data_IF_663600097988
#
_entry.id   IF_663600097988
#
_cell.length_a   1.000
_cell.length_b   1.000
_cell.length_c   1.000
_cell.angle_alpha   90.00
_cell.angle_beta   90.00
_cell.angle_gamma   90.00
#
_symmetry.space_group_name_H-M   'P 1'
#
loop_
_entity.id
_entity.type
_entity.pdbx_description
1 polymer ?
#
# COMPACT_ATOMS: atom_id res chain seq x y z
N UNK A 1 -18.03 46.17 -5.46
CA UNK A 1 -17.42 45.10 -4.51
C UNK A 1 -18.10 44.28 -4.24
N UNK A 2 -18.06 42.94 -4.74
CA UNK A 2 -18.31 41.83 -5.05
C UNK A 2 -18.33 40.95 -3.67
N UNK A 3 -19.35 41.10 -2.52
CA UNK A 3 -18.97 40.32 -1.34
C UNK A 3 -19.46 39.15 -1.98
N UNK A 4 -17.90 38.32 -1.72
CA UNK A 4 -17.88 37.09 -1.98
C UNK A 4 -18.24 35.90 -0.82
N UNK A 5 -19.84 35.47 -1.67
CA UNK A 5 -20.30 34.11 -0.67
C UNK A 5 -18.77 33.66 0.70
N UNK A 6 -18.67 34.27 1.54
CA UNK A 6 -18.09 32.62 2.33
C UNK A 6 -18.11 31.65 2.12
N UNK A 7 -17.28 31.09 1.70
CA UNK A 7 -17.57 29.37 1.06
C UNK A 7 -17.93 28.79 2.68
N UNK A 8 -18.90 27.36 3.10
CA UNK A 8 -19.28 27.31 4.09
C UNK A 8 -18.01 26.59 5.46
N UNK A 9 -17.14 26.48 4.80
CA UNK A 9 -16.03 25.47 4.89
C UNK A 9 -15.31 26.35 5.88
N UNK A 10 -15.28 27.70 5.90
CA UNK A 10 -15.29 28.66 6.79
C UNK A 10 -15.46 28.41 8.43
N UNK A 11 -16.53 27.53 8.07
CA UNK A 11 -17.16 27.66 9.47
C UNK A 11 -16.32 26.62 9.75
N UNK A 12 -15.61 26.64 11.14
CA UNK A 12 -14.48 25.74 12.08
C UNK A 12 -15.99 24.52 12.77
N UNK A 13 -16.76 24.86 12.93
CA UNK A 13 -18.00 23.35 13.29
C UNK A 13 -18.26 22.39 12.01
N UNK A 14 -18.33 22.81 11.52
CA UNK A 14 -18.77 22.82 9.87
C UNK A 14 -17.45 21.96 9.27
N UNK A 15 -16.21 22.25 9.28
CA UNK A 15 -15.39 21.66 8.53
C UNK A 15 -14.22 20.70 9.90
N UNK A 16 -14.95 20.46 11.29
CA UNK A 16 -14.58 19.61 12.05
C UNK A 16 -15.25 18.87 11.90
N UNK A 17 -16.83 18.67 11.84
CA UNK A 17 -17.45 17.73 11.21
C UNK A 17 -17.32 16.64 10.04
N UNK A 18 -16.69 17.68 9.36
CA UNK A 18 -16.45 16.74 7.74
C UNK A 18 -15.35 15.86 8.47
N UNK A 19 -14.15 16.47 9.09
CA UNK A 19 -12.81 16.04 9.28
C UNK A 19 -12.77 14.31 10.16
N UNK A 20 -13.68 14.57 10.81
CA UNK A 20 -14.83 13.88 12.18
C UNK A 20 -14.92 12.46 11.18
N UNK A 21 -16.02 12.71 10.06
CA UNK A 21 -16.68 11.81 9.40
C UNK A 21 -15.67 11.00 9.55
N UNK A 22 -14.30 11.58 8.05
CA UNK A 22 -13.23 11.11 7.66
C UNK A 22 -12.99 10.19 8.40
N UNK A 23 -12.19 10.88 9.44
CA UNK A 23 -11.94 9.82 10.65
C UNK A 23 -12.75 8.61 10.86
N UNK A 24 -13.67 8.76 10.97
CA UNK A 24 -15.42 7.30 11.23
C UNK A 24 -15.19 7.05 10.05
N UNK A 25 -14.51 6.77 9.16
CA UNK A 25 -15.39 6.00 7.77
C UNK A 25 -14.80 4.97 8.03
N UNK A 26 -13.46 4.72 8.98
CA UNK A 26 -12.34 3.76 8.68
C UNK A 26 -12.12 2.79 7.48
N UNK A 27 -11.97 3.56 6.47
CA UNK A 27 -11.55 3.34 4.81
C UNK A 27 -10.14 3.92 4.93
N UNK A 28 -9.06 2.71 4.27
CA UNK A 28 -7.84 3.73 4.01
C UNK A 28 -7.58 4.89 3.07
N UNK A 29 -8.33 4.49 2.18
CA UNK A 29 -8.94 5.99 1.04
C UNK A 29 -10.49 5.97 1.09
N UNK A 30 -10.46 7.54 0.90
CA UNK A 30 -12.13 8.13 0.99
C UNK A 30 -11.96 9.39 -0.34
N UNK A 31 -13.14 8.89 -0.97
CA UNK A 31 -13.00 9.98 -2.19
C UNK A 31 -14.08 11.25 -1.79
N UNK A 32 -13.79 12.22 -2.62
CA UNK A 32 -14.80 13.64 -2.28
C UNK A 32 -16.28 13.06 -2.17
N UNK A 33 -16.47 11.82 -3.62
CA UNK A 33 -17.96 11.38 -3.37
C UNK A 33 -18.68 11.14 -1.95
N UNK A 34 -17.41 10.35 -0.97
CA UNK A 34 -18.22 9.82 0.27
C UNK A 34 -18.53 10.69 0.79
N UNK A 35 -18.19 11.91 0.78
CA UNK A 35 -18.13 13.58 1.52
C UNK A 35 -19.93 14.25 0.84
N UNK A 36 -19.99 13.67 -0.19
CA UNK A 36 -21.25 14.45 -0.79
C UNK A 36 -22.38 13.36 -0.62
N UNK A 37 -22.38 12.08 -0.28
CA UNK A 37 -23.11 11.48 -0.10
C UNK A 37 -23.25 11.16 1.40
N UNK A 38 -22.09 11.82 2.17
CA UNK A 38 -22.82 12.49 3.82
C UNK A 38 -23.98 13.44 3.74
N UNK A 39 -23.03 14.44 2.93
CA UNK A 39 -23.95 16.07 3.18
C UNK A 39 -25.08 15.72 2.41
N UNK A 40 -25.35 14.88 1.40
CA UNK A 40 -26.94 14.16 1.21
C UNK A 40 -27.68 13.70 1.55
N UNK A 41 -27.71 13.47 3.05
CA UNK A 41 -27.82 12.84 4.25
C UNK A 41 -29.01 13.83 4.46
N UNK A 42 -30.43 13.52 4.97
CA UNK A 42 -31.74 14.27 5.22
C UNK A 42 -31.57 15.15 6.57
N UNK A 43 -30.91 14.67 7.87
CA UNK A 43 -30.86 14.93 9.22
C UNK A 43 -29.29 15.85 8.88
N UNK A 44 -27.94 16.20 8.14
CA UNK A 44 -26.72 16.79 8.03
C UNK A 44 -27.34 17.28 7.33
N UNK A 45 -28.36 17.29 5.96
CA UNK A 45 -28.78 18.62 5.57
C UNK A 45 -29.31 19.34 6.46
N UNK A 46 -30.46 18.79 7.28
CA UNK A 46 -31.03 19.73 8.65
C UNK A 46 -30.15 19.68 8.86
N UNK A 47 -29.41 19.48 9.88
CA UNK A 47 -28.08 19.95 11.14
C UNK A 47 -27.63 20.92 9.98
N UNK A 48 -27.18 21.38 8.89
CA UNK A 48 -26.65 22.24 8.84
C UNK A 48 -27.10 23.18 7.70
N UNK A 49 -28.60 22.99 7.41
CA UNK A 49 -29.25 23.85 7.26
C UNK A 49 -28.83 23.92 5.36
N UNK A 50 -27.84 22.84 4.64
CA UNK A 50 -27.86 22.52 3.32
C UNK A 50 -29.93 22.27 2.66
N UNK A 51 -29.64 23.12 1.24
CA UNK A 51 -30.69 23.55 0.63
C UNK A 51 -30.75 21.83 -0.19
N UNK A 52 -29.08 21.95 -1.07
CA UNK A 52 -28.35 20.68 -2.19
C UNK A 52 -27.04 20.39 -1.35
N UNK A 53 -27.25 18.40 -1.80
CA UNK A 53 -25.97 18.35 -1.28
C UNK A 53 -24.48 19.16 -2.33
N UNK A 54 -23.43 19.73 -1.92
CA UNK A 54 -22.34 20.42 -2.82
C UNK A 54 -21.93 19.30 -3.91
N UNK A 55 -21.62 19.98 -4.75
CA UNK A 55 -21.22 19.41 -5.86
C UNK A 55 -19.65 18.54 -5.69
N UNK A 56 -19.29 17.61 -6.14
CA UNK A 56 -18.05 17.26 -5.72
C UNK A 56 -17.10 18.16 -6.07
N UNK A 57 -16.87 18.63 -6.88
CA UNK A 57 -15.59 19.61 -7.61
C UNK A 57 -15.82 20.72 -6.06
N UNK A 58 -16.61 21.31 -5.18
CA UNK A 58 -16.78 22.01 -4.36
C UNK A 58 -16.51 21.77 -3.29
N UNK A 59 -17.00 19.85 -2.88
CA UNK A 59 -15.86 19.00 -2.16
C UNK A 59 -14.47 19.10 -1.93
N UNK A 60 -13.64 18.89 -3.49
CA UNK A 60 -12.74 18.80 -3.19
C UNK A 60 -11.57 20.23 -3.54
N UNK A 61 -12.42 21.18 -3.43
CA UNK A 61 -11.92 23.10 -3.02
C UNK A 61 -12.14 22.49 -1.24
N UNK A 62 -12.79 21.98 -0.97
CA UNK A 62 -13.28 22.17 0.43
C UNK A 62 -11.93 21.28 1.31
N UNK A 63 -11.62 20.34 0.88
CA UNK A 63 -10.67 19.10 1.15
C UNK A 63 -8.88 20.07 1.28
N UNK A 64 -9.09 20.58 0.14
CA UNK A 64 -7.48 21.57 -0.25
C UNK A 64 -7.60 22.46 0.86
N UNK A 65 -8.73 22.81 1.57
CA UNK A 65 -8.48 24.24 2.60
C UNK A 65 -8.57 23.69 3.94
N UNK A 66 -8.95 22.32 3.80
CA UNK A 66 -8.61 21.39 5.50
C UNK A 66 -7.14 20.87 5.08
N UNK A 67 -6.40 21.15 4.20
CA UNK A 67 -5.08 20.87 4.10
C UNK A 67 -4.88 19.44 3.73
N UNK A 68 -6.24 18.60 3.18
CA UNK A 68 -5.86 17.89 1.99
C UNK A 68 -5.35 17.85 0.90
N UNK A 69 -3.78 16.94 0.01
CA UNK A 69 -3.82 16.87 -0.94
C UNK A 69 -3.61 15.51 -1.73
N UNK A 70 -4.73 15.49 -2.84
CA UNK A 70 -4.84 14.70 -3.60
C UNK A 70 -3.35 14.31 -4.66
N UNK A 71 -2.70 13.19 -3.87
CA UNK A 71 -1.29 12.57 -4.24
C UNK A 71 -0.91 10.79 -3.79
N UNK A 72 0.49 11.01 -4.60
CA UNK A 72 0.47 9.16 -3.58
C UNK A 72 0.73 9.61 -2.34
N UNK A 73 0.86 8.58 -1.49
CA UNK A 73 1.31 8.56 0.12
C UNK A 73 2.42 8.61 -0.01
N UNK A 74 2.94 9.02 1.21
CA UNK A 74 4.56 9.25 1.67
C UNK A 74 4.71 7.09 1.50
N UNK A 75 5.81 7.13 1.28
CA UNK A 75 5.63 5.69 1.64
C UNK A 75 6.83 5.36 2.65
N UNK A 76 6.10 4.94 3.29
CA UNK A 76 6.69 4.01 4.64
C UNK A 76 7.41 3.45 4.32
N UNK A 77 8.62 2.71 5.88
CA UNK A 77 9.84 2.05 5.54
C UNK A 77 9.07 0.34 5.44
N UNK A 78 9.50 -0.05 4.62
CA UNK A 78 9.17 -1.59 4.57
C UNK A 78 10.22 -2.55 5.64
N UNK A 79 9.15 -3.38 6.05
CA UNK A 79 9.76 -3.99 7.21
C UNK A 79 9.67 -5.42 6.49
N UNK A 80 11.02 -5.82 6.70
CA UNK A 80 11.34 -6.94 5.70
C UNK A 80 10.67 -8.26 6.27
N UNK A 81 10.13 -9.33 6.29
CA UNK A 81 8.61 -10.51 6.52
C UNK A 81 9.67 -11.71 7.04
N UNK A 82 11.15 -11.53 6.30
CA UNK A 82 11.54 -12.65 6.41
C UNK A 82 12.43 -13.36 8.02
N UNK A 83 11.74 -12.71 8.50
CA UNK A 83 12.04 -12.91 10.21
C UNK A 83 10.63 -13.21 10.67
N UNK A 84 9.26 -13.06 9.92
CA UNK A 84 7.89 -14.08 10.45
C UNK A 84 8.02 -15.67 10.92
N UNK A 85 7.58 -15.75 11.84
CA UNK A 85 7.39 -17.13 12.62
C UNK A 85 7.13 -18.32 11.28
N UNK A 86 5.91 -18.02 10.08
CA UNK A 86 5.45 -19.17 8.88
C UNK A 86 6.72 -19.05 8.24
N UNK A 87 7.36 -18.24 8.15
CA UNK A 87 7.70 -17.79 6.88
C UNK A 87 9.99 -18.91 7.39
N UNK A 88 9.91 -18.30 8.65
CA UNK A 88 11.47 -19.09 9.67
C UNK A 88 10.76 -20.23 9.34
N UNK A 89 9.49 -20.91 9.88
CA UNK A 89 9.42 -22.32 10.10
C UNK A 89 9.61 -22.91 8.41
N UNK A 90 8.65 -22.55 7.41
CA UNK A 90 9.11 -22.74 6.08
C UNK A 90 10.45 -23.11 5.68
N UNK A 91 11.05 -22.08 5.92
CA UNK A 91 12.95 -22.03 5.38
C UNK A 91 13.71 -23.25 6.07
N UNK A 92 13.02 -23.01 7.43
CA UNK A 92 14.19 -24.50 8.53
C UNK A 92 13.35 -25.85 7.85
N UNK A 93 12.02 -25.91 7.86
CA UNK A 93 11.52 -27.62 7.44
C UNK A 93 11.38 -28.23 6.48
N UNK A 94 11.27 -27.16 5.26
CA UNK A 94 10.91 -27.35 3.90
C UNK A 94 12.43 -27.18 3.09
N UNK A 95 12.15 -25.94 2.74
CA UNK A 95 12.94 -25.31 1.97
C UNK A 95 14.76 -25.40 1.95
N UNK A 96 15.11 -25.47 3.26
CA UNK A 96 16.87 -26.05 3.69
C UNK A 96 16.91 -27.62 3.49
N UNK A 97 16.13 -28.59 4.16
CA UNK A 97 16.25 -29.85 3.64
C UNK A 97 16.52 -30.06 2.46
N UNK A 98 15.23 -29.57 1.45
CA UNK A 98 14.86 -29.70 0.14
C UNK A 98 15.93 -29.45 -0.68
N UNK A 99 16.77 -28.47 -0.29
CA UNK A 99 17.98 -27.70 -0.50
C UNK A 99 19.25 -28.42 -0.62
N UNK A 100 19.61 -29.08 0.96
CA UNK A 100 20.66 -29.85 0.79
C UNK A 100 20.49 -31.24 0.53
N UNK A 101 19.23 -31.75 -0.56
CA UNK A 101 18.57 -32.82 -1.14
C UNK A 101 19.30 -32.43 -2.64
N UNK A 102 19.03 -31.41 -3.28
CA UNK A 102 19.65 -31.11 -4.57
C UNK A 102 20.98 -30.42 -4.79
N UNK A 103 21.61 -29.75 -3.87
CA UNK A 103 22.96 -28.82 -3.95
C UNK A 103 23.69 -29.69 -4.50
N UNK A 104 23.81 -31.06 -4.15
CA UNK A 104 24.71 -31.86 -4.70
C UNK A 104 24.59 -32.38 -6.40
N UNK A 105 23.85 -32.12 -6.80
CA UNK A 105 23.13 -32.58 -8.04
C UNK A 105 23.70 -31.04 -9.18
N UNK A 106 24.02 -29.63 -8.32
CA UNK A 106 24.26 -28.21 -8.99
C UNK A 106 25.58 -28.44 -9.43
N UNK A 107 25.73 -28.01 -10.19
CA UNK A 107 27.20 -27.16 -10.49
C UNK A 107 27.60 -26.40 -9.86
N UNK A 108 28.92 -26.20 -8.92
CA UNK A 108 29.18 -25.15 -8.11
C UNK A 108 30.62 -24.04 -8.81
N UNK A 109 30.38 -22.78 -8.69
CA UNK A 109 31.43 -21.81 -8.67
C UNK A 109 32.04 -21.61 -7.53
N UNK A 110 33.02 -21.58 -7.49
CA UNK A 110 33.89 -20.84 -6.57
C UNK A 110 34.46 -19.46 -6.91
N UNK A 111 34.65 -18.89 -6.00
CA UNK A 111 34.91 -17.29 -6.10
C UNK A 111 36.46 -16.61 -7.07
N UNK A 112 37.31 -18.05 -7.04
CA UNK A 112 38.28 -17.87 -8.07
C UNK A 112 37.70 -18.43 -9.59
N UNK A 113 36.38 -18.88 -9.79
CA UNK A 113 35.84 -19.09 -11.00
C UNK A 113 35.80 -20.33 -11.46
N UNK A 114 36.12 -21.45 -10.18
CA UNK A 114 36.71 -22.68 -10.47
C UNK A 114 35.66 -23.42 -10.06
N UNK A 115 34.63 -24.21 -11.27
CA UNK A 115 34.06 -24.90 -11.53
C UNK A 115 34.12 -25.85 -10.91
N UNK A 116 33.17 -26.69 -9.57
CA UNK A 116 33.53 -27.81 -9.29
C UNK A 116 32.02 -28.69 -9.56
N UNK A 117 31.69 -29.99 -10.35
CA UNK A 117 31.36 -29.96 -11.31
C UNK A 117 30.21 -31.16 -9.93
N UNK A 118 28.69 -31.61 -10.76
CA UNK A 118 27.99 -31.85 -9.71
C UNK A 118 28.11 -34.05 -9.48
N UNK A 119 28.13 -34.11 -7.97
CA UNK A 119 27.97 -35.46 -7.08
C UNK A 119 27.22 -36.28 -7.91
N UNK A 120 27.45 -36.58 -8.95
CA UNK A 120 26.28 -37.34 -9.82
C UNK A 120 27.52 -38.59 -10.42
N UNK A 121 27.17 -39.88 -10.72
CA UNK A 121 27.71 -41.36 -10.58
C UNK A 121 28.21 -41.23 -12.37
N UNK A 122 27.37 -40.79 -12.64
CA UNK A 122 27.88 -40.71 -14.25
C UNK A 122 27.40 -39.73 -15.01
N UNK A 123 28.10 -38.30 -14.11
CA UNK A 123 28.33 -37.14 -14.91
C UNK A 123 29.12 -36.97 -16.29
N UNK A 124 29.35 -36.68 -17.16
CA UNK A 124 28.02 -35.91 -17.45
C UNK A 124 26.74 -36.65 -18.51
N UNK A 125 27.17 -37.70 -18.37
CA UNK A 125 25.58 -38.55 -18.68
C UNK A 125 24.71 -38.56 -18.23
N UNK A 126 24.30 -37.83 -16.91
CA UNK A 126 23.15 -37.96 -15.90
C UNK A 126 23.11 -36.41 -16.02
N UNK A 127 21.52 -36.17 -16.33
CA UNK A 127 21.23 -34.46 -15.73
C UNK A 127 21.06 -34.47 -14.49
N UNK A 128 21.98 -33.21 -14.81
CA UNK A 128 21.97 -32.18 -13.39
C UNK A 128 21.16 -30.98 -13.05
N UNK A 129 20.79 -30.55 -12.08
CA UNK A 129 19.96 -29.46 -11.68
C UNK A 129 20.56 -28.36 -12.23
N UNK A 130 20.01 -27.52 -12.80
CA UNK A 130 20.86 -25.62 -13.19
C UNK A 130 19.02 -25.39 -12.30
N UNK A 131 19.90 -23.99 -11.11
CA UNK A 131 19.37 -23.30 -10.56
C UNK A 131 19.43 -21.64 -10.93
N UNK A 132 18.07 -21.49 -11.24
CA UNK A 132 17.40 -20.44 -11.65
C UNK A 132 17.03 -19.41 -10.45
N UNK A 133 17.74 -18.50 -10.09
CA UNK A 133 17.00 -17.22 -9.16
C UNK A 133 16.54 -16.25 -9.48
N UNK A 134 15.64 -15.67 -9.31
CA UNK A 134 15.07 -14.53 -9.51
C UNK A 134 15.47 -13.52 -7.60
N UNK A 135 15.82 -12.76 -8.49
CA UNK A 135 16.57 -12.15 -6.98
C UNK A 135 15.74 -10.77 -6.79
N UNK A 136 14.72 -10.51 -7.47
CA UNK A 136 13.66 -9.68 -7.34
C UNK A 136 11.90 -9.70 -8.26
N UNK A 137 11.49 -11.04 -8.39
CA UNK A 137 10.37 -11.12 -9.21
C UNK A 137 9.06 -10.00 -8.44
N UNK A 138 9.12 -9.03 -9.38
CA UNK A 138 8.32 -7.84 -8.68
C UNK A 138 6.72 -8.29 -9.31
N UNK A 139 5.86 -9.28 -8.77
CA UNK A 139 4.58 -9.20 -9.16
C UNK A 139 3.89 -8.26 -8.43
N UNK A 140 4.03 -6.98 -8.81
CA UNK A 140 2.66 -6.21 -8.42
C UNK A 140 1.64 -6.27 -9.50
N UNK A 141 0.73 -7.01 -9.92
CA UNK A 141 -0.53 -6.71 -10.39
C UNK A 141 -0.95 -5.89 -9.45
N UNK A 142 -1.85 -4.85 -9.99
CA UNK A 142 -1.75 -3.26 -10.11
C UNK A 142 -2.72 -3.02 -8.83
N UNK A 143 -2.78 -4.38 -7.39
CA UNK A 143 -3.83 -4.26 -6.45
C UNK A 143 -3.58 -3.28 -5.35
N UNK A 144 -2.71 -2.11 -5.19
CA UNK A 144 -2.32 -1.02 -4.86
C UNK A 144 -2.97 -0.18 -4.95
N UNK A 145 -4.14 0.60 -4.41
CA UNK A 145 -4.25 2.06 -5.07
C UNK A 145 -2.89 3.13 -4.17
N UNK A 146 -2.55 3.32 -5.17
CA UNK A 146 -1.50 4.43 -4.96
C UNK A 146 -2.28 5.84 -4.25
N UNK A 147 -2.88 6.28 -5.18
CA UNK A 147 -3.22 7.73 -5.12
C UNK A 147 -4.76 8.02 -3.93
N UNK A 148 -4.61 9.08 -3.47
CA UNK A 148 -5.83 9.38 -2.44
C UNK A 148 -5.63 10.56 -1.61
N UNK A 149 -6.46 11.06 -1.03
CA UNK A 149 -6.45 12.60 -0.42
C UNK A 149 -5.63 12.06 1.03
N UNK A 150 -4.94 12.68 0.90
CA UNK A 150 -3.81 12.63 2.16
C UNK A 150 -3.36 13.66 3.03
N UNK A 151 -3.98 13.78 4.55
CA UNK A 151 -3.96 15.11 4.97
C UNK A 151 -2.28 15.54 5.11
N UNK A 152 -1.98 17.06 5.23
CA UNK A 152 -1.09 17.33 5.19
C UNK A 152 -0.45 16.62 6.46
N UNK A 153 -0.40 16.28 7.66
CA UNK A 153 -0.19 15.93 9.21
C UNK A 153 -0.29 14.34 9.31
N UNK A 154 -0.51 14.23 8.21
CA UNK A 154 -0.44 11.77 8.08
C UNK A 154 0.78 11.90 7.78
N UNK A 155 1.68 11.13 9.14
CA UNK A 155 2.78 10.23 9.02
C UNK A 155 3.12 9.20 8.38
N UNK A 156 3.99 9.11 7.37
CA UNK A 156 4.51 7.67 6.74
C UNK A 156 4.30 6.31 7.73
N UNK A 157 3.08 5.72 7.22
CA UNK A 157 2.80 4.88 8.04
C UNK A 157 3.97 2.98 7.38
N UNK A 158 4.16 2.21 8.59
CA UNK A 158 5.25 1.26 8.15
C UNK A 158 4.42 0.33 7.46
N UNK A 159 4.85 -0.49 6.38
CA UNK A 159 4.07 -1.05 5.04
C UNK A 159 4.91 -2.70 5.55
N UNK A 160 3.79 -3.21 6.10
CA UNK A 160 4.34 -5.04 6.87
C UNK A 160 3.63 -5.88 5.53
N UNK A 161 4.47 -7.01 4.88
CA UNK A 161 4.00 -7.67 3.81
C UNK A 161 3.72 -9.24 4.34
#
# INVERSE_FOLDING_TARGET
MLSGCKSRIHDEDFSRAIQLHIQTLGKRYFSADDIVQLLDQPEIKKQYNLKKAPHEHTVQRWLKFMEYRYGPGKKGMYIDGHEREDVVEYRQKVFLPWWYLIEPQMMKWLGDGTVVPPLLIKFPLEKHIVWLTHDESTFYAHDQRKLGWINSSEKAETVRK
#
